data_IF_745738024044
#
_entry.id   IF_745738024044
#
_cell.length_a   1.000
_cell.length_b   1.000
_cell.length_c   1.000
_cell.angle_alpha   90.00
_cell.angle_beta   90.00
_cell.angle_gamma   90.00
#
_symmetry.space_group_name_H-M   'P 1'
#
loop_
_entity.id
_entity.type
_entity.pdbx_description
1 polymer ?
#
# COMPACT_ATOMS: atom_id res chain seq x y z
N UNK A 1 8.61 4.23 -17.50
CA UNK A 1 7.55 3.48 -16.48
C UNK A 1 7.90 2.29 -15.85
N UNK A 2 7.09 2.55 -14.30
CA UNK A 2 7.47 1.65 -13.24
C UNK A 2 6.68 0.45 -13.13
N UNK A 3 6.90 -1.01 -13.06
CA UNK A 3 5.87 -1.92 -13.02
C UNK A 3 6.72 -2.30 -11.42
N UNK A 4 5.93 -3.31 -10.72
CA UNK A 4 5.94 -3.34 -9.73
C UNK A 4 4.95 -4.49 -8.74
N UNK A 5 5.44 -5.63 -8.96
CA UNK A 5 4.88 -6.84 -8.16
C UNK A 5 4.53 -6.53 -6.55
N UNK A 6 3.40 -5.52 -6.13
CA UNK A 6 3.75 -4.99 -5.19
C UNK A 6 2.56 -5.94 -3.79
N UNK A 7 1.83 -7.28 -4.41
CA UNK A 7 0.80 -7.79 -3.85
C UNK A 7 0.73 -9.41 -3.82
N UNK A 8 0.84 -10.20 -3.52
CA UNK A 8 0.45 -11.83 -3.80
C UNK A 8 -0.76 -11.93 -4.75
N UNK A 9 -1.78 -11.01 -4.80
CA UNK A 9 -3.29 -11.02 -5.19
C UNK A 9 -3.69 -9.74 -5.59
N UNK A 10 -5.11 -9.41 -6.13
CA UNK A 10 -5.63 -8.34 -6.65
C UNK A 10 -5.13 -6.79 -5.59
N UNK A 11 -4.86 -5.69 -6.59
CA UNK A 11 -4.89 -4.32 -5.43
C UNK A 11 -6.10 -4.24 -5.35
N UNK A 12 -6.96 -4.17 -4.73
CA UNK A 12 -8.22 -3.22 -4.45
C UNK A 12 -8.13 -2.09 -3.94
N UNK A 13 -7.27 -1.32 -3.45
CA UNK A 13 -7.30 0.09 -3.04
C UNK A 13 -5.40 0.74 -2.96
N UNK A 14 -5.82 2.20 -3.16
CA UNK A 14 -4.64 2.39 -2.72
C UNK A 14 -4.78 4.27 -1.90
N UNK A 15 -3.95 4.54 -1.57
CA UNK A 15 -4.04 6.22 -1.01
C UNK A 15 -2.41 6.71 -1.11
N UNK A 16 -2.52 7.87 -1.57
CA UNK A 16 -1.32 8.76 -1.10
C UNK A 16 -1.05 9.24 -0.11
N UNK A 17 0.06 9.21 0.48
CA UNK A 17 0.13 10.07 2.25
C UNK A 17 0.08 11.46 1.74
N UNK A 18 -0.98 12.44 2.62
CA UNK A 18 -1.35 14.28 2.18
C UNK A 18 -0.22 14.81 2.71
N UNK A 19 0.88 14.72 3.48
CA UNK A 19 1.76 15.13 4.28
C UNK A 19 3.19 14.61 3.56
N UNK A 20 3.51 13.70 3.23
CA UNK A 20 4.44 13.51 1.79
C UNK A 20 4.26 12.61 0.68
N UNK A 21 4.57 13.48 -0.37
CA UNK A 21 4.73 13.00 -1.66
C UNK A 21 5.01 11.93 -1.75
N UNK A 22 5.89 11.15 -1.00
CA UNK A 22 6.48 9.85 -1.77
C UNK A 22 6.03 9.00 -0.69
N UNK A 23 5.00 8.92 -0.05
CA UNK A 23 4.67 8.35 0.69
C UNK A 23 3.08 7.27 0.45
N UNK A 24 3.70 6.05 -0.23
CA UNK A 24 2.10 5.54 -0.88
C UNK A 24 1.72 4.22 0.32
N UNK A 25 0.14 3.63 0.44
CA UNK A 25 -0.02 2.55 0.93
C UNK A 25 -1.06 1.92 -0.06
N UNK A 26 -0.99 0.56 0.21
CA UNK A 26 -1.69 -0.28 -0.93
C UNK A 26 -2.39 -1.36 -0.24
N UNK A 27 -3.60 -1.26 -0.58
CA UNK A 27 -4.04 -2.36 -0.15
C UNK A 27 -4.69 -3.89 -1.23
N UNK A 28 -4.96 -5.29 -0.53
CA UNK A 28 -5.14 -5.75 -1.33
C UNK A 28 -5.88 -7.00 -1.01
N UNK A 29 -6.29 -8.18 -1.85
CA UNK A 29 -6.86 -9.68 -1.35
C UNK A 29 -6.06 -10.21 -0.49
N UNK A 30 -5.04 -10.06 -0.95
CA UNK A 30 -4.04 -10.91 0.03
C UNK A 30 -3.99 -10.61 1.70
N UNK A 31 -4.66 -9.97 2.26
CA UNK A 31 -4.73 -9.19 3.28
C UNK A 31 -4.26 -8.74 3.83
N UNK A 32 -3.46 -8.22 3.36
CA UNK A 32 -2.39 -7.62 3.63
C UNK A 32 -2.70 -5.58 3.37
N UNK A 33 -1.39 -4.46 3.54
CA UNK A 33 -1.88 -3.27 3.54
C UNK A 33 -0.05 -3.59 3.65
N UNK A 34 0.27 -2.77 2.06
CA UNK A 34 2.08 -2.47 1.54
C UNK A 34 2.02 -0.99 1.61
N UNK A 35 3.11 -0.54 2.86
CA UNK A 35 3.71 0.74 2.63
C UNK A 35 5.15 0.91 1.65
N UNK A 36 5.01 2.49 0.84
CA UNK A 36 6.14 2.14 0.04
C UNK A 36 6.66 3.85 0.00
N UNK A 37 7.62 3.52 -0.73
CA UNK A 37 8.55 4.85 -0.73
C UNK A 37 8.45 5.31 -2.46
N UNK A 38 8.01 6.03 -3.20
CA UNK A 38 7.80 6.31 -4.68
C UNK A 38 9.09 6.60 -5.15
N UNK A 39 10.27 6.92 -4.23
CA UNK A 39 11.54 7.45 -4.61
C UNK A 39 12.43 5.60 -4.82
N UNK A 40 11.73 5.36 -4.19
CA UNK A 40 12.66 3.63 -4.28
C UNK A 40 11.56 2.15 -4.08
N UNK A 41 10.92 2.21 -5.25
CA UNK A 41 9.44 1.13 -5.56
C UNK A 41 10.22 -0.39 -5.26
N UNK A 42 11.22 -0.56 -5.11
CA UNK A 42 11.81 -1.85 -5.06
C UNK A 42 11.78 -2.90 -3.97
N UNK A 43 11.65 -1.90 -2.56
CA UNK A 43 10.86 -2.85 -1.40
C UNK A 43 9.80 -1.86 -0.92
N UNK A 44 9.34 -2.97 -0.23
CA UNK A 44 8.21 -2.37 0.59
C UNK A 44 9.11 -1.10 2.18
N UNK A 45 8.26 -0.38 2.47
CA UNK A 45 8.77 -0.03 3.71
C UNK A 45 8.54 -0.63 4.76
N UNK A 46 7.02 -1.29 4.75
CA UNK A 46 6.05 -2.22 5.64
C UNK A 46 5.59 -2.89 4.99
N UNK A 47 5.01 -4.06 5.23
CA UNK A 47 3.59 -4.77 5.53
C UNK A 47 2.71 -4.82 6.98
N UNK A 48 1.44 -4.30 6.81
CA UNK A 48 0.65 -4.40 7.86
C UNK A 48 -0.13 -5.80 7.36
N UNK A 49 -0.25 -6.87 8.68
CA UNK A 49 -0.42 -8.43 8.28
C UNK A 49 -1.33 -8.50 9.57
N UNK A 50 -2.43 -7.97 9.72
CA UNK A 50 -3.33 -8.12 11.02
C UNK A 50 -4.82 -8.41 10.74
N UNK A 51 -4.89 -8.26 9.23
CA UNK A 51 -6.45 -8.68 8.20
C UNK A 51 -6.98 -10.26 8.24
N UNK A 52 -8.08 -10.40 8.38
CA UNK A 52 -8.00 -12.04 8.38
C UNK A 52 -8.54 -12.26 6.79
N UNK A 53 -8.82 -11.11 6.37
CA UNK A 53 -9.96 -11.21 5.44
C UNK A 53 -9.37 -9.80 4.67
N UNK A 54 -9.81 -9.41 2.75
CA UNK A 54 -9.49 -8.73 1.94
C UNK A 54 -9.49 -7.32 2.53
N UNK A 55 -8.23 -6.67 1.88
CA UNK A 55 -8.09 -5.10 1.78
C UNK A 55 -9.11 -4.39 1.07
N UNK A 56 -10.80 -3.63 1.40
CA UNK A 56 -11.18 -2.61 0.09
C UNK A 56 -11.21 -1.68 0.10
N UNK A 57 -10.12 -1.16 1.54
CA UNK A 57 -10.17 0.73 1.46
C UNK A 57 -8.80 0.76 2.44
N UNK A 58 -8.19 1.94 1.74
CA UNK A 58 -7.24 2.29 3.00
C UNK A 58 -7.45 4.14 2.87
N UNK A 59 -7.11 4.49 3.41
CA UNK A 59 -6.83 6.10 3.79
C UNK A 59 -5.86 6.63 5.12
N UNK A 60 -5.23 7.41 4.46
CA UNK A 60 -4.24 8.60 5.42
C UNK A 60 -5.58 9.54 6.38
N UNK A 61 -5.15 9.34 7.68
CA UNK A 61 -6.01 10.33 8.81
C UNK A 61 -5.22 11.52 7.98
N UNK A 62 -6.47 12.93 8.29
CA UNK A 62 -6.32 13.96 7.38
C UNK A 62 -5.97 14.98 8.86
N UNK A 63 -5.22 14.44 9.83
CA UNK A 63 -4.83 14.73 11.14
C UNK A 63 -3.30 14.51 11.54
#
# INVERSE_FOLDING_TARGET
SHVVEAHAAEVNCLSFNPFSEYILATGSADKTVALWDLRNLKLKLHTFESHKDEIFQVQWSHH
#
